data_IF_441130323208
#
_entry.id   IF_441130323208
#
_cell.length_a   1.000
_cell.length_b   1.000
_cell.length_c   1.000
_cell.angle_alpha   90.00
_cell.angle_beta   90.00
_cell.angle_gamma   90.00
#
_symmetry.space_group_name_H-M   'P 1'
#
loop_
_entity.id
_entity.type
_entity.pdbx_description
1 polymer ?
#
# COMPACT_ATOMS: atom_id res chain seq x y z
N UNK A 1 9.59 -19.90 -0.01
CA UNK A 1 8.60 -19.27 -0.34
C UNK A 1 9.96 -17.66 -0.84
N UNK A 2 9.76 -17.42 -1.84
CA UNK A 2 10.40 -15.86 -2.04
C UNK A 2 10.02 -14.53 -1.82
N UNK A 3 10.67 -13.80 -0.57
CA UNK A 3 10.00 -12.45 -0.75
C UNK A 3 9.75 -11.84 -1.89
N UNK A 4 8.70 -10.74 -1.20
CA UNK A 4 8.27 -9.73 -2.51
C UNK A 4 7.69 -8.49 -1.43
N UNK A 5 7.64 -7.61 -1.87
CA UNK A 5 6.72 -6.05 -1.64
C UNK A 5 5.45 -5.82 -1.61
N UNK A 6 4.76 -6.00 -0.64
CA UNK A 6 3.63 -4.95 -0.89
C UNK A 6 3.31 -4.12 -0.74
N UNK A 7 2.98 -2.96 -1.46
CA UNK A 7 3.10 -1.67 -1.29
C UNK A 7 2.20 -0.67 -0.71
N UNK A 8 1.49 -0.45 0.10
CA UNK A 8 0.12 0.65 0.67
C UNK A 8 0.56 1.82 -0.06
N UNK A 9 -0.32 2.52 -0.70
CA UNK A 9 -0.32 4.07 -1.04
C UNK A 9 -1.50 4.74 -0.95
N UNK A 10 -1.84 5.68 -0.99
CA UNK A 10 -3.20 6.48 -0.31
C UNK A 10 -2.87 7.31 0.50
N UNK A 11 -4.39 8.21 0.60
CA UNK A 11 -3.88 9.51 1.50
C UNK A 11 -4.31 8.94 2.90
N UNK A 12 -4.24 10.03 3.92
CA UNK A 12 -4.12 9.64 5.49
C UNK A 12 -5.66 9.08 5.57
N UNK A 13 -5.84 7.99 6.60
CA UNK A 13 -7.40 7.44 6.78
C UNK A 13 -7.96 6.86 5.55
N UNK A 14 -7.00 6.40 4.57
CA UNK A 14 -7.59 5.68 3.33
C UNK A 14 -7.15 3.76 4.03
N UNK A 15 -7.31 3.79 5.09
CA UNK A 15 -7.04 2.20 5.28
C UNK A 15 -6.36 1.61 5.18
N UNK A 16 -5.21 2.18 4.84
CA UNK A 16 -3.50 1.35 4.28
C UNK A 16 -3.20 0.37 5.61
N UNK A 17 -3.09 1.32 6.62
CA UNK A 17 -2.22 -0.11 7.66
C UNK A 17 -3.53 -0.94 8.42
N UNK A 18 -4.67 -0.79 8.11
CA UNK A 18 -5.71 -1.62 8.46
C UNK A 18 -5.69 -2.79 7.50
N UNK A 19 -5.32 -2.48 6.24
CA UNK A 19 -5.59 -3.92 5.21
C UNK A 19 -4.23 -4.18 4.90
N UNK A 20 -3.29 -3.67 5.41
CA UNK A 20 -1.91 -4.20 5.77
C UNK A 20 -1.91 -5.16 6.58
N UNK A 21 -2.42 -4.86 7.66
CA UNK A 21 -2.55 -6.15 9.17
C UNK A 21 -3.29 -7.46 9.04
N UNK A 22 -4.56 -7.18 7.30
CA UNK A 22 -5.26 -7.87 7.37
C UNK A 22 -4.60 -8.97 5.91
N UNK A 23 -4.09 -8.18 5.72
CA UNK A 23 -2.81 -9.20 4.40
C UNK A 23 -1.91 -9.99 5.07
N UNK A 24 -1.13 -8.89 6.27
CA UNK A 24 -0.45 -9.84 7.04
C UNK A 24 -0.70 -11.21 7.89
N UNK A 25 -2.27 -10.75 8.58
CA UNK A 25 -2.97 -12.08 8.66
C UNK A 25 -2.75 -13.36 7.91
N UNK A 26 -3.43 -13.23 6.89
CA UNK A 26 -3.56 -14.26 6.02
C UNK A 26 -2.31 -14.91 5.21
N UNK A 27 -1.12 -13.88 5.23
CA UNK A 27 -0.17 -14.41 4.87
C UNK A 27 0.86 -15.24 5.70
N UNK A 28 0.68 -14.62 6.81
CA UNK A 28 1.56 -16.18 8.51
C UNK A 28 0.69 -16.97 8.73
N UNK A 29 -0.41 -17.39 8.06
CA UNK A 29 -1.65 -18.12 7.71
C UNK A 29 -1.11 -18.83 6.74
N UNK A 30 -0.76 -18.56 5.69
CA UNK A 30 -0.22 -19.16 4.40
C UNK A 30 1.46 -19.31 4.73
N UNK A 31 2.32 -19.35 5.81
CA UNK A 31 3.59 -19.61 6.14
C UNK A 31 4.42 -19.06 5.54
N UNK A 32 4.02 -17.73 5.40
CA UNK A 32 5.15 -16.55 4.74
C UNK A 32 5.52 -16.24 6.22
N UNK A 33 7.07 -15.49 5.88
CA UNK A 33 7.50 -14.54 6.97
C UNK A 33 7.44 -13.30 6.57
N UNK A 34 6.56 -12.63 7.47
CA UNK A 34 6.08 -11.01 6.85
C UNK A 34 7.06 -9.76 7.89
N UNK A 35 7.09 -8.91 7.61
CA UNK A 35 7.28 -7.67 8.38
C UNK A 35 6.45 -6.40 7.87
N UNK A 36 5.74 -5.74 8.71
CA UNK A 36 5.18 -4.86 8.60
C UNK A 36 5.76 -3.02 8.76
N UNK A 37 6.25 -2.27 7.33
CA UNK A 37 6.92 -1.00 7.77
C UNK A 37 5.80 0.02 7.82
N UNK A 38 5.20 0.32 8.53
CA UNK A 38 3.93 1.07 9.08
C UNK A 38 4.78 2.71 9.11
N UNK A 39 4.01 3.33 8.17
CA UNK A 39 4.46 5.32 8.12
C UNK A 39 4.90 5.86 9.51
N UNK A 40 3.84 5.57 10.55
CA UNK A 40 3.95 6.29 11.69
C UNK A 40 5.08 5.93 12.30
N UNK A 41 5.11 4.20 12.91
CA UNK A 41 6.16 3.36 13.32
C UNK A 41 7.72 4.16 12.75
N UNK A 42 8.12 3.82 11.38
CA UNK A 42 8.64 4.28 10.54
C UNK A 42 9.38 5.77 10.50
N UNK A 43 8.52 6.67 10.64
CA UNK A 43 9.21 8.03 11.51
C UNK A 43 9.74 8.16 12.42
N UNK A 44 9.04 7.68 13.76
CA UNK A 44 9.35 8.22 15.16
C UNK A 44 10.78 6.79 15.15
N UNK A 45 11.34 5.83 14.15
CA UNK A 45 12.58 5.41 14.83
C UNK A 45 12.87 5.64 13.28
N UNK A 46 13.16 5.19 12.03
CA UNK A 46 13.89 4.97 11.55
C UNK A 46 14.34 6.27 10.48
N UNK A 47 13.41 7.11 10.45
CA UNK A 47 13.01 8.52 9.40
C UNK A 47 12.84 9.91 11.49
N UNK A 48 13.47 9.78 12.18
CA UNK A 48 13.26 10.65 13.07
C UNK A 48 14.21 11.72 12.41
N UNK A 49 13.31 13.24 12.91
CA UNK A 49 13.80 14.35 12.85
C UNK A 49 13.61 14.78 10.98
N UNK A 50 13.06 13.65 10.54
CA UNK A 50 12.50 14.46 8.64
C UNK A 50 11.10 15.05 9.07
N UNK A 51 11.35 16.17 8.48
CA UNK A 51 9.70 17.02 8.44
C UNK A 51 8.99 16.93 7.50
N UNK A 52 8.39 16.98 6.78
CA UNK A 52 6.48 17.22 5.85
C UNK A 52 7.09 18.01 4.06
N UNK A 53 8.15 18.53 4.14
CA UNK A 53 8.88 18.65 3.08
C UNK A 53 8.62 17.55 2.08
N UNK A 54 8.66 18.09 0.73
CA UNK A 54 9.09 17.12 -0.44
C UNK A 54 10.25 16.68 -0.40
N UNK A 55 11.35 16.90 0.07
CA UNK A 55 12.11 15.96 0.27
C UNK A 55 12.55 15.07 1.49
N UNK A 56 11.52 15.59 2.85
CA UNK A 56 11.91 14.66 3.40
C UNK A 56 10.91 13.55 3.54
N UNK A 57 9.88 13.62 2.73
CA UNK A 57 8.80 12.69 2.29
C UNK A 57 9.87 11.86 1.30
N UNK A 58 10.40 12.11 0.16
CA UNK A 58 10.93 11.45 -0.54
C UNK A 58 12.32 10.53 0.20
N UNK A 59 12.85 11.44 0.85
CA UNK A 59 14.15 10.78 1.62
C UNK A 59 13.29 9.45 2.65
N UNK A 60 12.12 9.73 3.13
CA UNK A 60 11.40 8.50 3.95
C UNK A 60 10.84 7.64 3.42
N UNK A 61 10.69 7.89 1.67
CA UNK A 61 10.30 6.90 1.13
C UNK A 61 11.41 6.00 0.87
N UNK A 62 12.13 6.87 0.28
CA UNK A 62 13.61 5.88 -0.15
C UNK A 62 14.34 4.84 1.08
N UNK A 63 14.33 5.53 2.10
CA UNK A 63 14.31 4.42 3.68
C UNK A 63 13.98 3.29 3.61
N UNK A 64 12.24 3.71 3.41
CA UNK A 64 10.95 2.19 3.44
C UNK A 64 11.77 1.40 2.56
N UNK A 65 11.98 2.04 1.03
CA UNK A 65 12.40 1.33 -0.06
C UNK A 65 13.49 0.31 -0.15
N UNK A 66 14.70 0.85 0.90
CA UNK A 66 15.86 -0.25 1.39
C UNK A 66 15.43 -1.13 1.77
N UNK A 67 14.61 -0.86 3.36
CA UNK A 67 14.52 -2.00 3.93
C UNK A 67 13.57 -3.22 3.41
N UNK A 68 12.49 -2.54 2.63
CA UNK A 68 11.99 -3.33 1.76
C UNK A 68 12.41 -4.22 0.97
N UNK A 69 13.64 -4.09 0.27
CA UNK A 69 14.47 -4.20 -0.66
C UNK A 69 15.39 -5.43 0.32
N UNK A 70 15.80 -5.06 1.20
CA UNK A 70 16.67 -5.84 2.24
C UNK A 70 15.76 -7.19 2.35
N UNK A 71 14.43 -6.93 3.12
CA UNK A 71 13.76 -7.85 3.73
C UNK A 71 13.21 -9.08 2.34
N UNK A 72 13.14 -8.14 1.46
CA UNK A 72 12.44 -9.27 0.35
C UNK A 72 13.57 -10.14 -0.31
N UNK A 73 14.58 -9.48 -0.53
CA UNK A 73 15.94 -10.52 -0.97
C UNK A 73 16.35 -11.42 -0.14
N UNK A 74 16.02 -11.09 1.32
CA UNK A 74 15.86 -12.55 2.61
C UNK A 74 14.69 -13.14 2.93
N UNK A 75 13.26 -13.48 1.59
CA UNK A 75 12.61 -14.34 1.88
C UNK A 75 11.62 -13.92 3.03
N UNK A 76 11.58 -12.58 3.32
CA UNK A 76 10.86 -11.80 3.83
C UNK A 76 9.42 -11.04 3.23
N UNK A 77 8.46 -11.24 3.16
CA UNK A 77 7.44 -10.46 2.48
C UNK A 77 7.62 -8.78 3.40
N UNK A 78 8.12 -7.99 2.01
CA UNK A 78 7.75 -6.65 3.70
C UNK A 78 6.79 -6.01 2.97
N UNK A 79 5.71 -5.44 4.34
CA UNK A 79 4.16 -4.94 3.77
C UNK A 79 4.84 -3.59 4.09
N UNK A 80 4.66 -2.67 3.19
CA UNK A 80 4.84 -0.82 3.72
C UNK A 80 3.73 -0.55 3.47
N UNK A 81 3.46 0.51 4.40
CA UNK A 81 2.32 1.27 4.66
C UNK A 81 2.30 2.57 4.61
N UNK A 82 2.83 3.58 4.10
CA UNK A 82 2.68 4.75 3.95
C UNK A 82 2.21 5.28 2.66
N UNK A 83 1.43 6.97 2.85
CA UNK A 83 1.28 7.55 1.95
C UNK A 83 1.52 7.67 0.74
N UNK A 84 3.57 7.60 0.72
CA UNK A 84 4.13 7.55 -0.39
C UNK A 84 3.56 8.88 -1.77
N UNK A 85 3.27 10.20 -1.68
CA UNK A 85 2.43 10.93 -2.57
C UNK A 85 2.95 10.75 -3.40
N UNK A 86 4.19 10.50 -4.10
CA UNK A 86 4.70 10.94 -5.44
C UNK A 86 4.97 9.48 -6.25
N UNK A 87 4.81 9.94 -7.44
CA UNK A 87 5.31 8.46 -8.39
C UNK A 87 6.37 7.70 -8.77
N UNK A 88 7.76 9.32 -8.80
CA UNK A 88 8.48 8.77 -9.54
C UNK A 88 9.24 8.21 -7.82
N UNK A 89 9.24 8.83 -7.05
CA UNK A 89 9.66 7.97 -5.61
C UNK A 89 8.97 6.21 -5.29
N UNK A 90 7.75 6.47 -5.84
CA UNK A 90 7.19 4.95 -6.00
C UNK A 90 8.13 3.71 -7.19
N UNK A 91 7.98 4.24 -8.23
CA UNK A 91 9.02 3.43 -9.57
C UNK A 91 10.59 3.71 -9.26
N UNK A 92 11.01 4.45 -8.26
CA UNK A 92 12.15 3.91 -7.87
C UNK A 92 12.35 2.82 -7.14
N UNK A 93 11.71 2.92 -5.50
CA UNK A 93 11.36 1.27 -5.41
C UNK A 93 11.06 0.07 -6.03
N UNK A 94 10.14 0.90 -6.66
CA UNK A 94 10.23 -0.62 -7.59
C UNK A 94 10.79 -1.39 -8.42
N UNK A 95 11.75 0.07 -9.00
CA UNK A 95 12.79 -0.81 -9.75
C UNK A 95 13.96 -1.48 -8.81
N UNK A 96 14.20 -0.92 -7.79
CA UNK A 96 15.30 -1.38 -6.97
C UNK A 96 14.62 -2.50 -6.49
N UNK A 97 13.61 -2.95 -5.38
CA UNK A 97 13.53 -4.29 -5.16
C UNK A 97 12.44 -5.40 -6.42
N UNK A 98 11.97 -5.10 -7.34
CA UNK A 98 11.61 -6.20 -8.59
C UNK A 98 10.20 -6.77 -8.13
N UNK A 99 10.76 -7.57 -7.23
CA UNK A 99 9.06 -8.25 -7.17
C UNK A 99 8.35 -7.26 -6.00
N UNK A 100 7.91 -6.52 -6.35
CA UNK A 100 6.76 -5.52 -5.61
C UNK A 100 5.33 -5.64 -6.17
N UNK A 101 4.13 -5.39 -5.83
CA UNK A 101 3.24 -5.25 -5.84
C UNK A 101 2.92 -3.97 -5.06
N UNK A 102 1.88 -2.85 -5.90
CA UNK A 102 1.20 -1.55 -5.67
C UNK A 102 0.05 -1.94 -5.09
N UNK A 103 -0.62 -1.51 -3.89
CA UNK A 103 -1.56 -1.63 -4.04
C UNK A 103 -2.43 -0.29 -3.35
N UNK A 104 -3.04 0.48 -4.08
CA UNK A 104 -3.64 1.82 -3.85
C UNK A 104 -4.85 1.69 -3.34
N UNK A 105 -4.72 2.50 -1.73
CA UNK A 105 -6.58 2.61 -1.53
C UNK A 105 -7.03 4.07 -1.60
N UNK A 106 -7.74 3.52 -2.48
CA UNK A 106 -8.80 4.93 -3.27
C UNK A 106 -9.69 5.08 -2.26
N UNK A 107 -9.87 6.66 -1.56
CA UNK A 107 -10.63 6.53 -0.95
C UNK A 107 -10.95 8.23 -1.37
N UNK A 108 -12.13 8.76 -1.55
CA UNK A 108 -12.08 10.44 -1.75
C UNK A 108 -12.23 11.08 -0.40
N UNK A 109 -11.86 12.28 -1.06
CA UNK A 109 -11.40 12.94 0.13
C UNK A 109 -12.31 13.59 1.49
N UNK A 110 -13.98 13.70 0.26
CA UNK A 110 -15.14 13.82 1.72
C UNK A 110 -15.64 12.49 2.89
N UNK A 111 -15.04 11.62 2.19
CA UNK A 111 -15.35 10.26 2.91
C UNK A 111 -14.27 9.95 4.03
N UNK A 112 -13.04 10.72 3.49
CA UNK A 112 -11.73 10.72 4.59
C UNK A 112 -12.12 11.99 5.53
N UNK A 113 -12.38 13.05 5.47
CA UNK A 113 -12.59 13.90 6.17
C UNK A 113 -13.99 13.60 7.13
N UNK A 114 -14.72 12.72 6.81
CA UNK A 114 -15.81 12.17 7.86
C UNK A 114 -15.44 11.24 8.58
N UNK A 115 -14.48 10.20 8.35
CA UNK A 115 -13.74 9.47 9.07
C UNK A 115 -12.86 10.18 9.83
N UNK A 116 -11.94 10.65 9.80
CA UNK A 116 -10.96 11.80 10.55
C UNK A 116 -10.49 10.65 11.82
N UNK A 117 -10.16 9.89 11.53
CA UNK A 117 -9.61 8.85 12.87
C UNK A 117 -8.76 9.65 13.61
N UNK A 118 -7.90 10.56 13.10
CA UNK A 118 -6.63 10.85 13.67
C UNK A 118 -7.03 12.72 13.59
N UNK A 119 -7.82 13.60 13.82
CA UNK A 119 -8.42 14.67 13.65
C UNK A 119 -7.93 15.77 12.66
N UNK A 120 -7.10 15.14 11.53
CA UNK A 120 -5.96 16.07 10.82
C UNK A 120 -7.20 16.31 9.54
N UNK A 121 -7.88 16.18 9.17
CA UNK A 121 -8.63 16.40 8.26
C UNK A 121 -9.08 17.98 8.44
N UNK A 122 -9.75 17.76 9.95
CA UNK A 122 -10.71 19.12 10.59
C UNK A 122 -9.30 20.05 11.08
N UNK A 123 -8.14 19.54 10.96
CA UNK A 123 -7.32 20.63 11.54
C UNK A 123 -6.53 21.11 10.11
N UNK A 124 -6.58 20.57 8.71
CA UNK A 124 -6.23 20.54 7.41
C UNK A 124 -7.10 21.68 7.07
N UNK A 125 -8.16 21.46 6.83
CA UNK A 125 -9.33 22.22 6.28
C UNK A 125 -9.40 23.73 6.98
N UNK A 126 -9.23 23.89 8.52
CA UNK A 126 -8.76 25.00 9.11
C UNK A 126 -7.75 26.08 8.75
N UNK A 127 -6.84 25.55 7.98
CA UNK A 127 -5.39 25.84 8.09
C UNK A 127 -4.30 26.01 9.09
N UNK A 128 -5.01 25.01 10.24
CA UNK A 128 -4.18 24.53 11.16
C UNK A 128 -2.83 23.64 10.97
N UNK A 129 -2.98 23.02 9.95
CA UNK A 129 -1.81 22.13 9.21
C UNK A 129 -1.25 22.36 8.01
N UNK A 130 -0.17 22.53 7.76
CA UNK A 130 0.10 23.11 6.35
C UNK A 130 0.91 21.56 5.70
N UNK A 131 0.79 21.77 4.20
CA UNK A 131 1.97 20.82 3.82
C UNK A 131 0.55 19.13 4.14
N UNK A 132 -0.82 19.42 3.98
CA UNK A 132 -0.91 18.22 4.09
C UNK A 132 -1.65 17.63 3.05
N UNK A 133 -1.06 16.39 2.65
CA UNK A 133 -1.27 16.01 1.37
C UNK A 133 -2.73 15.36 1.20
N UNK A 134 -3.33 15.60 0.05
CA UNK A 134 -4.68 15.68 -0.21
C UNK A 134 -5.12 17.03 -0.04
N UNK A 135 -4.95 18.16 0.58
CA UNK A 135 -5.27 19.37 0.85
C UNK A 135 -4.73 20.40 -0.04
N UNK A 136 -3.60 20.48 0.80
CA UNK A 136 -2.85 21.65 -0.06
C UNK A 136 -1.09 21.30 -0.25
N UNK A 137 -0.76 19.79 -0.08
CA UNK A 137 -0.05 19.24 -0.97
C UNK A 137 -0.44 17.86 -1.63
N UNK A 138 0.06 17.85 -2.74
CA UNK A 138 -0.26 17.27 -3.90
C UNK A 138 -0.15 15.39 -3.71
N UNK A 139 -0.88 14.67 -4.11
CA UNK A 139 -0.85 13.19 -3.83
C UNK A 139 -1.30 13.09 -5.10
N UNK A 140 -0.23 11.87 -5.93
CA UNK A 140 -0.36 11.23 -6.94
C UNK A 140 -0.54 10.41 -7.17
N UNK A 141 -1.62 10.44 -7.27
CA UNK A 141 -2.09 8.78 -7.54
C UNK A 141 -1.39 7.49 -8.66
N UNK A 142 -1.73 6.55 -8.25
CA UNK A 142 -0.86 5.47 -8.98
C UNK A 142 -1.19 5.24 -10.20
N UNK A 143 -0.39 5.48 -11.28
CA UNK A 143 -0.70 5.29 -12.91
C UNK A 143 -1.36 4.23 -12.96
N UNK A 144 -0.12 2.51 -12.72
CA UNK A 144 -0.31 1.48 -12.96
C UNK A 144 -0.33 0.69 -11.73
N UNK A 145 -0.96 1.05 -10.36
CA UNK A 145 -0.91 -0.42 -9.45
C UNK A 145 -1.32 -1.23 -9.93
N UNK A 146 -0.67 -3.00 -9.30
CA UNK A 146 -1.49 -3.91 -9.35
C UNK A 146 -2.69 -4.19 -8.66
N UNK A 147 -3.19 -3.42 -7.55
CA UNK A 147 -4.57 -3.41 -6.83
C UNK A 147 -4.79 -2.39 -6.76
N UNK A 148 -6.41 -1.82 -7.10
CA UNK A 148 -7.03 -0.59 -6.22
C UNK A 148 -7.90 -1.28 -5.19
N UNK A 149 -7.85 -0.71 -4.28
CA UNK A 149 -8.93 -0.97 -3.04
C UNK A 149 -9.63 0.29 -3.10
N UNK A 150 -11.02 0.07 -2.99
CA UNK A 150 -11.86 1.07 -3.14
C UNK A 150 -12.33 1.13 -1.56
N UNK A 151 -11.41 1.88 -1.05
CA UNK A 151 -12.20 1.40 0.51
C UNK A 151 -13.19 2.58 1.44
N UNK A 152 -14.06 3.52 0.68
CA UNK A 152 -14.80 4.11 0.24
C UNK A 152 -16.21 3.32 0.71
N UNK A 153 -15.94 2.00 -0.40
CA UNK A 153 -16.97 1.39 -0.84
C UNK A 153 -16.90 -0.10 -0.33
N UNK A 154 -16.20 -0.64 -0.62
CA UNK A 154 -15.37 -2.02 0.01
C UNK A 154 -15.26 -2.36 1.35
N UNK A 155 -15.58 -3.50 1.97
CA UNK A 155 -15.09 -3.44 2.86
C UNK A 155 -13.82 -4.25 2.80
N UNK A 156 -13.11 -4.22 4.44
CA UNK A 156 -11.71 -4.64 4.52
C UNK A 156 -11.77 -6.47 3.91
N UNK A 157 -12.50 -7.49 4.30
CA UNK A 157 -12.37 -8.20 4.08
C UNK A 157 -12.36 -8.61 1.97
N UNK A 158 -13.57 -7.71 1.62
CA UNK A 158 -13.18 -7.66 -0.17
C UNK A 158 -12.06 -7.20 -0.27
N UNK A 159 -11.36 -5.86 0.29
CA UNK A 159 -10.42 -5.48 -0.49
C UNK A 159 -9.36 -6.59 -0.26
N UNK A 160 -9.49 -7.76 0.98
CA UNK A 160 -8.20 -7.89 1.35
C UNK A 160 -8.61 -9.07 0.57
N UNK A 161 -9.08 -9.93 -0.41
CA UNK A 161 -9.17 -11.21 -1.25
C UNK A 161 -8.82 -10.61 -2.52
N UNK A 162 -9.09 -9.18 -2.64
CA UNK A 162 -9.06 -9.19 -3.69
C UNK A 162 -7.01 -9.06 -4.29
N UNK A 163 -6.67 -8.59 -2.64
CA UNK A 163 -4.90 -8.38 -2.49
C UNK A 163 -4.59 -9.82 -3.08
N UNK A 164 -4.99 -10.68 -2.23
CA UNK A 164 -4.46 -12.08 -1.96
C UNK A 164 -4.58 -12.83 -3.35
N UNK A 165 -5.75 -12.57 -3.91
CA UNK A 165 -5.86 -13.31 -5.29
C UNK A 165 -4.77 -12.35 -6.44
N UNK A 166 -4.39 -11.61 -5.90
CA UNK A 166 -3.50 -10.94 -7.46
C UNK A 166 -1.90 -11.51 -6.72
N UNK A 167 -2.12 -11.68 -5.31
CA UNK A 167 -0.84 -12.01 -5.17
C UNK A 167 -0.67 -14.02 -5.83
N UNK A 168 -1.44 -14.47 -5.79
CA UNK A 168 -2.02 -16.04 -5.99
C UNK A 168 -1.58 -16.25 -7.47
N UNK A 169 -2.48 -15.47 -8.88
CA UNK A 169 -2.09 -15.18 -10.06
C UNK A 169 -0.69 -14.70 -10.43
N UNK A 170 -0.23 -13.88 -9.68
CA UNK A 170 1.22 -13.97 -9.62
C UNK A 170 1.93 -14.38 -9.49
N UNK A 171 2.20 -15.78 -8.61
CA UNK A 171 2.59 -16.54 -8.09
C UNK A 171 3.47 -16.83 -6.96
N UNK A 172 3.13 -15.41 -6.65
CA UNK A 172 3.76 -14.98 -5.42
C UNK A 172 3.56 -15.61 -3.72
N UNK A 173 2.51 -16.32 -3.91
CA UNK A 173 1.83 -17.21 -3.03
C UNK A 173 1.21 -18.38 -3.38
N UNK A 174 0.99 -19.70 -3.05
CA UNK A 174 0.23 -20.55 -3.41
C UNK A 174 -0.79 -20.35 -3.42
N UNK A 175 -1.76 -20.86 -4.62
CA UNK A 175 -3.60 -20.56 -4.74
C UNK A 175 -3.45 -21.46 -3.51
N UNK A 176 -5.15 -21.16 -3.16
CA UNK A 176 -5.88 -22.07 -2.56
C UNK A 176 -7.19 -22.46 -2.76
N UNK A 177 -7.45 -23.16 -3.32
CA UNK A 177 -8.92 -23.49 -3.90
C UNK A 177 -9.78 -23.19 -2.77
N UNK A 178 -10.26 -22.15 -2.44
CA UNK A 178 -11.32 -21.38 -1.08
C UNK A 178 -12.46 -21.48 -1.94
N UNK A 179 -12.80 -21.67 -3.29
CA UNK A 179 -13.87 -21.78 -3.71
C UNK A 179 -14.65 -19.82 -3.32
N UNK A 180 -13.93 -18.56 -3.42
CA UNK A 180 -14.73 -17.92 -2.45
C UNK A 180 -14.57 -16.65 -3.45
N UNK A 181 -14.31 -16.90 -4.39
CA UNK A 181 -14.12 -16.14 -6.03
C UNK A 181 -14.84 -16.41 -6.44
N UNK A 182 -16.21 -15.45 -7.45
CA UNK A 182 -16.62 -15.14 -8.33
C UNK A 182 -15.38 -15.45 -9.64
N UNK A 183 -16.16 -16.35 -11.06
CA UNK A 183 -15.71 -16.20 -12.14
C UNK A 183 -15.21 -14.71 -12.87
N UNK A 184 -16.15 -14.38 -12.35
CA UNK A 184 -16.26 -12.58 -12.96
C UNK A 184 -15.12 -11.85 -12.23
N UNK A 185 -14.93 -11.53 -10.61
CA UNK A 185 -13.88 -11.14 -10.01
C UNK A 185 -12.38 -11.46 -10.20
N UNK A 186 -12.09 -13.04 -10.61
CA UNK A 186 -11.61 -13.25 -11.03
C UNK A 186 -10.84 -12.88 -12.52
N UNK A 187 -11.44 -13.00 -13.14
CA UNK A 187 -10.94 -12.19 -14.48
C UNK A 187 -11.17 -11.00 -14.69
N UNK A 188 -11.81 -9.81 -13.89
CA UNK A 188 -11.11 -8.65 -13.59
C UNK A 188 -9.61 -8.41 -13.20
N UNK A 189 -9.44 -9.20 -11.71
CA UNK A 189 -7.80 -9.19 -11.89
C UNK A 189 -7.26 -9.63 -13.20
N UNK A 190 -7.14 -10.91 -13.09
CA UNK A 190 -6.84 -10.95 -14.59
C UNK A 190 -6.48 -10.44 -15.53
N UNK A 191 -7.31 -9.48 -16.20
CA UNK A 191 -7.52 -8.68 -16.89
C UNK A 191 -7.13 -7.10 -16.78
N UNK A 192 -6.67 -7.05 -15.32
CA UNK A 192 -5.55 -5.87 -15.08
C UNK A 192 -4.16 -6.27 -15.37
N UNK A 193 -3.74 -7.63 -14.42
CA UNK A 193 -2.61 -8.64 -14.60
C UNK A 193 -2.02 -8.00 -16.32
N UNK A 194 -2.47 -8.94 -17.22
CA UNK A 194 -2.18 -8.80 -18.47
C UNK A 194 -2.31 -6.79 -19.19
N UNK A 195 -2.99 -6.54 -18.68
CA UNK A 195 -2.40 -4.99 -19.25
C UNK A 195 -1.51 -3.82 -18.81
N UNK A 196 -0.99 -4.87 -17.59
CA UNK A 196 0.23 -4.39 -16.94
C UNK A 196 1.26 -5.52 -16.90
N UNK A 197 1.73 -6.09 -18.27
CA UNK A 197 2.39 -7.16 -18.63
C UNK A 197 2.69 -7.97 -17.95
N UNK A 198 2.00 -8.43 -17.46
CA UNK A 198 2.83 -9.54 -15.44
C UNK A 198 2.11 -10.87 -16.34
N UNK A 199 0.78 -11.39 -17.15
CA UNK A 199 0.61 -12.25 -17.89
C UNK A 199 0.08 -12.27 -19.22
#
# INVERSE_FOLDING_TARGET
MKGFTLWFTGLSGAGKSTLAREAEAILLERGCKVEILDGDVVRENLSKGLGFSKQDRDINIRRIGFVCNLLTRNEVVAIAAAISPYQAIRDENRALVGRFVEVYCECPIPALAERDPKGLYKKALRGEIKNFTGIDDPYEAPEKPEVICHTGQETVAESAKKIVKTLELLGYVPAVDSGEYSPEEEAKIKQRLKDLGYI
#
